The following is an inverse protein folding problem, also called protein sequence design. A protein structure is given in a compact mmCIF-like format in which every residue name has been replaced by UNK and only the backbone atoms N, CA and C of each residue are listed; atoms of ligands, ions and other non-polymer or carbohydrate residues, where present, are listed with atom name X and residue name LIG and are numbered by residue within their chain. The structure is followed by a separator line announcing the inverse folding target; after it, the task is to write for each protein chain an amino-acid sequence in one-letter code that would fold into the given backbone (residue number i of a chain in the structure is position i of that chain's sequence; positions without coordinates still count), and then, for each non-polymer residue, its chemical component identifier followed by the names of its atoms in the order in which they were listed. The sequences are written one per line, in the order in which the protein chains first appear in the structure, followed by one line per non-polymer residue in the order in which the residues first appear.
data_IF_640759920203
#
_entry.id   IF_640759920203
#
_cell.length_a   1.000
_cell.length_b   1.000
_cell.length_c   1.000
_cell.angle_alpha   90.00
_cell.angle_beta   90.00
_cell.angle_gamma   90.00
#
_symmetry.space_group_name_H-M   'P 1'
#
loop_
_entity.id
_entity.type
_entity.pdbx_description
1 polymer ?
#
# COMPACT_ATOMS: atom_id res chain seq x y z
N UNK A 1 -27.17 -8.43 -21.23
CA UNK A 1 -26.04 -7.95 -21.75
C UNK A 1 -24.96 -7.73 -20.68
N UNK A 2 -23.71 -7.98 -21.76
CA UNK A 2 -22.61 -8.56 -20.31
C UNK A 2 -21.89 -7.66 -19.27
N UNK A 3 -21.56 -8.86 -18.79
CA UNK A 3 -20.75 -8.12 -17.18
C UNK A 3 -19.83 -7.56 -16.31
N UNK A 4 -19.83 -6.27 -17.64
CA UNK A 4 -18.64 -5.47 -17.09
C UNK A 4 -19.59 -3.73 -17.50
N UNK A 5 -20.14 -3.69 -16.45
CA UNK A 5 -20.36 -2.08 -16.65
C UNK A 5 -19.46 -1.22 -16.34
N UNK A 6 -19.27 -0.18 -16.83
CA UNK A 6 -18.36 1.08 -16.53
C UNK A 6 -17.74 0.98 -14.80
N UNK A 7 -16.37 0.68 -14.40
CA UNK A 7 -15.97 0.77 -13.29
C UNK A 7 -14.59 2.11 -13.14
N UNK A 8 -15.71 3.51 -13.12
CA UNK A 8 -14.94 4.31 -12.72
C UNK A 8 -13.86 4.43 -11.41
N UNK A 9 -14.25 3.49 -10.78
CA UNK A 9 -13.23 3.18 -9.31
C UNK A 9 -13.56 4.77 -8.39
N UNK A 10 -13.79 5.74 -8.46
CA UNK A 10 -13.97 6.51 -7.63
C UNK A 10 -13.55 6.95 -6.34
N UNK A 11 -14.61 5.93 -5.87
CA UNK A 11 -14.91 5.83 -4.60
C UNK A 11 -13.94 4.36 -3.92
N UNK A 12 -14.14 3.24 -4.66
CA UNK A 12 -13.27 2.25 -4.51
C UNK A 12 -12.11 1.72 -5.67
N UNK A 13 -11.03 1.85 -5.58
CA UNK A 13 -10.65 2.98 -3.98
C UNK A 13 -9.94 4.41 -4.75
N UNK A 14 -10.55 5.01 -5.76
CA UNK A 14 -10.03 5.96 -6.14
C UNK A 14 -9.86 7.16 -4.98
N UNK A 15 -10.36 7.62 -3.87
CA UNK A 15 -10.38 8.29 -2.99
C UNK A 15 -9.52 7.53 -2.18
N UNK A 16 -9.47 6.57 -1.64
CA UNK A 16 -8.05 5.96 -0.46
C UNK A 16 -7.02 6.47 -1.31
N UNK A 17 -6.78 5.90 -2.61
CA UNK A 17 -5.69 6.19 -3.10
C UNK A 17 -5.22 7.54 -3.38
N UNK A 18 -6.31 8.39 -3.87
CA UNK A 18 -5.45 9.81 -3.60
C UNK A 18 -5.67 10.63 -2.48
N UNK A 19 -6.51 10.09 -1.63
CA UNK A 19 -6.10 10.83 0.66
C UNK A 19 -4.48 10.32 -0.06
N UNK A 20 -4.07 9.18 0.55
CA UNK A 20 -2.65 8.82 1.06
C UNK A 20 -1.82 9.63 0.06
N UNK A 21 -1.73 9.56 -1.47
CA UNK A 21 -0.93 10.85 -2.36
C UNK A 21 -0.86 12.16 -1.71
N UNK A 22 -2.21 13.28 -1.09
CA UNK A 22 -2.21 13.98 -0.74
C UNK A 22 -1.77 14.13 1.02
N UNK A 23 -1.49 12.97 1.49
CA UNK A 23 -0.77 13.16 2.62
C UNK A 23 0.16 12.81 2.68
N UNK A 24 0.84 12.15 1.31
CA UNK A 24 2.35 12.49 1.22
C UNK A 24 2.94 13.11 0.51
N UNK A 25 2.33 14.05 0.14
CA UNK A 25 2.56 15.63 -0.54
C UNK A 25 2.09 16.71 0.58
N UNK A 26 1.21 16.43 1.85
CA UNK A 26 1.70 16.95 3.21
C UNK A 26 2.54 16.78 3.92
N UNK A 27 2.94 15.87 4.40
CA UNK A 27 4.07 15.52 5.21
C UNK A 27 5.45 16.00 4.49
N UNK A 28 5.57 16.29 3.03
CA UNK A 28 7.00 16.68 2.69
C UNK A 28 6.80 18.15 2.55
N UNK A 29 5.88 18.69 2.33
CA UNK A 29 5.40 20.29 2.59
C UNK A 29 5.26 20.51 3.91
N UNK A 30 5.39 19.66 4.86
CA UNK A 30 5.56 20.05 6.56
C UNK A 30 7.04 19.69 7.02
N UNK A 31 8.10 19.29 6.20
CA UNK A 31 9.44 19.07 6.50
C UNK A 31 9.11 17.73 7.51
N UNK A 32 8.70 16.90 7.53
CA UNK A 32 7.89 16.08 8.33
C UNK A 32 9.30 14.86 8.44
N UNK A 33 10.09 14.52 9.27
CA UNK A 33 11.16 13.75 9.56
C UNK A 33 10.35 12.60 10.62
N UNK A 34 10.05 11.38 10.25
CA UNK A 34 9.32 10.32 11.07
C UNK A 34 10.67 9.42 11.46
N UNK A 35 10.36 9.36 12.77
CA UNK A 35 10.98 8.33 13.58
C UNK A 35 11.70 7.31 13.31
N UNK A 36 10.70 6.41 12.34
CA UNK A 36 10.53 5.32 12.20
C UNK A 36 10.56 5.22 10.41
N UNK A 37 10.92 3.77 9.72
CA UNK A 37 10.36 4.13 8.05
C UNK A 37 9.17 4.15 8.25
N UNK A 38 8.57 4.98 7.55
CA UNK A 38 6.91 5.07 6.83
C UNK A 38 7.20 5.28 5.06
N UNK A 39 5.88 4.02 4.60
CA UNK A 39 5.75 3.90 3.44
C UNK A 39 4.58 4.15 3.13
N UNK A 40 4.35 4.06 1.16
CA UNK A 40 3.34 4.34 0.86
C UNK A 40 3.23 3.69 -0.21
N UNK A 41 1.81 3.28 -0.24
CA UNK A 41 1.34 1.77 -0.55
C UNK A 41 0.32 1.81 -1.80
N UNK A 42 0.34 0.95 -2.87
CA UNK A 42 -0.82 0.92 -3.47
C UNK A 42 -1.09 -0.59 -4.21
N UNK A 43 -1.68 -0.84 -3.74
CA UNK A 43 -1.77 -2.62 -3.64
C UNK A 43 -2.27 -2.76 -5.12
N UNK A 44 -1.60 -3.72 -6.18
CA UNK A 44 -2.47 -4.07 -7.44
C UNK A 44 -3.37 -5.20 -6.65
N UNK A 45 -4.59 -5.72 -7.83
CA UNK A 45 -4.98 -6.62 -8.47
C UNK A 45 -5.97 -6.63 -6.79
N UNK A 46 -6.74 -5.91 -6.18
CA UNK A 46 -7.21 -5.52 -4.98
C UNK A 46 -8.47 -6.50 -5.35
N UNK A 47 -9.02 -5.94 -6.21
CA UNK A 47 -10.85 -6.44 -6.63
C UNK A 47 -10.45 -8.09 -7.28
N UNK A 48 -9.39 -8.48 -8.08
CA UNK A 48 -8.79 -9.58 -7.91
C UNK A 48 -8.75 -10.80 -7.23
N UNK A 49 -8.81 -10.39 -5.68
CA UNK A 49 -8.81 -10.75 -4.14
C UNK A 49 -7.29 -10.83 -3.20
N UNK A 50 -7.59 -9.31 -3.56
CA UNK A 50 -6.09 -9.17 -2.55
C UNK A 50 -4.87 -9.37 -2.84
N UNK A 51 -4.43 -9.79 -4.09
CA UNK A 51 -3.28 -10.46 -4.63
C UNK A 51 -2.08 -9.63 -4.57
N UNK A 52 -2.32 -8.03 -4.96
CA UNK A 52 -0.91 -7.61 -4.47
C UNK A 52 -0.49 -7.34 -3.04
N UNK A 53 -1.89 -6.78 -2.28
CA UNK A 53 -1.10 -6.69 -0.56
C UNK A 53 -1.23 -8.34 -0.27
N UNK A 54 -1.38 -9.11 -0.57
CA UNK A 54 -0.97 -10.63 -0.46
C UNK A 54 0.61 -10.75 -1.13
N UNK A 55 0.59 -10.11 -2.02
CA UNK A 55 2.70 -10.39 -2.11
C UNK A 55 3.50 -9.41 -1.72
N UNK A 56 3.17 -8.07 -1.04
CA UNK A 56 3.66 -7.76 -0.48
C UNK A 56 3.86 -8.06 1.18
N UNK A 57 3.06 -8.63 1.86
CA UNK A 57 2.87 -8.74 3.16
C UNK A 57 3.92 -10.35 2.79
N UNK A 58 3.65 -11.08 2.22
CA UNK A 58 4.67 -12.06 2.14
C UNK A 58 6.39 -11.71 1.98
N UNK A 59 6.10 -10.96 1.13
CA UNK A 59 7.75 -10.51 0.77
C UNK A 59 8.39 -10.06 2.30
N UNK A 60 7.26 -8.78 3.09
CA UNK A 60 7.58 -8.33 4.25
C UNK A 60 8.10 -9.49 5.26
N UNK A 61 6.93 -10.34 5.46
CA UNK A 61 7.43 -11.74 6.11
C UNK A 61 8.94 -12.33 6.02
N UNK A 62 8.87 -12.48 4.98
CA UNK A 62 10.47 -12.86 4.38
C UNK A 62 11.69 -12.17 4.91
N UNK A 63 11.55 -10.81 4.78
CA UNK A 63 12.41 -9.61 4.99
C UNK A 63 12.36 -9.93 6.92
N UNK A 64 11.15 -10.18 7.33
CA UNK A 64 11.48 -9.97 8.96
C UNK A 64 12.23 -11.11 9.45
N UNK A 65 12.11 -12.12 8.43
CA UNK A 65 13.36 -13.80 8.38
C UNK A 65 14.44 -13.52 8.25
N UNK A 66 15.08 -12.18 7.78
CA UNK A 66 16.59 -11.86 7.48
C UNK A 66 17.24 -11.01 8.27
N UNK A 67 15.95 -10.28 8.97
CA UNK A 67 16.60 -9.29 10.13
C UNK A 67 16.88 -9.90 11.46
N UNK A 68 16.55 -11.24 11.98
CA UNK A 68 16.57 -11.98 13.49
C UNK A 68 18.16 -12.10 13.12
N UNK A 69 19.32 -11.61 14.20
CA UNK A 69 20.30 -12.21 14.72
C UNK A 69 20.32 -12.70 15.43
N UNK A 70 20.59 -13.93 14.87
CA UNK A 70 20.30 -14.90 15.90
C UNK A 70 21.11 -14.98 17.21
N UNK A 71 20.05 -14.44 18.45
CA UNK A 71 20.67 -14.10 19.90
C UNK A 71 21.38 -15.86 20.48
N UNK A 72 21.97 -16.34 20.32
CA UNK A 72 23.23 -16.44 21.37
C UNK A 72 22.41 -16.82 22.43
#
# INVERSE_FOLDING_TARGET
MWPFLPAPGADDDGSGSVTILENYRALLAADFHPERSLEFHWYSAEEGGLLGSQAVAKAYEGRVNVNVPATN
#
